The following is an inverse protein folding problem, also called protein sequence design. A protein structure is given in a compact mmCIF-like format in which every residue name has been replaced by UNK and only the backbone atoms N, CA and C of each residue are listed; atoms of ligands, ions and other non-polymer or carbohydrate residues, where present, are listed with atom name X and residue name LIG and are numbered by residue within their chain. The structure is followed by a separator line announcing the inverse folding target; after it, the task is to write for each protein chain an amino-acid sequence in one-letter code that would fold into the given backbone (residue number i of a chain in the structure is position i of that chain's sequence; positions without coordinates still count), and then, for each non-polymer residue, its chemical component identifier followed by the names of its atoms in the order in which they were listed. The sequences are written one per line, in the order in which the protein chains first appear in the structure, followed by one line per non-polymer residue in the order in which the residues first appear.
data_IF_883810261968
#
_entry.id   IF_883810261968
#
_cell.length_a   1.000
_cell.length_b   1.000
_cell.length_c   1.000
_cell.angle_alpha   90.00
_cell.angle_beta   90.00
_cell.angle_gamma   90.00
#
_symmetry.space_group_name_H-M   'P 1'
#
loop_
_entity.id
_entity.type
_entity.pdbx_description
1 polymer ?
#
# COMPACT_ATOMS: atom_id res chain seq x y z
N UNK A 1 31.80 31.68 -23.83
CA UNK A 1 31.84 29.99 -23.15
C UNK A 1 30.90 29.91 -22.64
N UNK A 2 29.74 29.36 -23.26
CA UNK A 2 28.58 29.18 -22.62
C UNK A 2 28.50 27.71 -21.81
N UNK A 3 28.32 28.10 -20.05
CA UNK A 3 28.31 27.26 -19.58
C UNK A 3 26.76 25.91 -19.39
N UNK A 4 26.68 24.95 -19.71
CA UNK A 4 25.86 23.88 -19.97
C UNK A 4 25.38 23.91 -18.34
N UNK A 5 24.51 24.26 -17.90
CA UNK A 5 23.25 24.03 -16.48
C UNK A 5 23.26 22.54 -17.25
N UNK A 6 23.51 21.46 -16.32
CA UNK A 6 22.85 20.40 -15.93
C UNK A 6 21.82 20.61 -15.18
N UNK A 7 20.58 20.87 -15.97
CA UNK A 7 19.34 20.67 -15.00
C UNK A 7 19.00 19.09 -14.29
N UNK A 8 19.51 19.23 -12.87
CA UNK A 8 19.45 18.49 -11.86
C UNK A 8 17.74 17.57 -12.45
N UNK A 9 18.31 16.33 -12.54
CA UNK A 9 17.24 15.49 -12.55
C UNK A 9 16.90 15.42 -11.51
N UNK A 10 15.14 15.86 -11.24
CA UNK A 10 14.74 15.36 -9.79
C UNK A 10 14.47 14.26 -9.38
N UNK A 11 15.34 13.63 -8.82
CA UNK A 11 15.42 12.68 -7.69
C UNK A 11 14.37 13.49 -6.84
N UNK A 12 13.19 12.26 -6.20
CA UNK A 12 12.70 12.88 -5.29
C UNK A 12 13.77 13.42 -4.00
N UNK A 13 13.22 14.33 -3.45
CA UNK A 13 14.52 14.80 -2.25
C UNK A 13 14.71 13.79 -1.54
N UNK A 14 15.73 13.34 -1.11
CA UNK A 14 15.90 12.49 -1.07
C UNK A 14 15.19 12.10 0.77
N UNK A 15 13.76 11.37 0.20
CA UNK A 15 12.93 11.42 1.47
C UNK A 15 13.39 10.96 2.01
N UNK A 16 13.68 10.79 3.22
CA UNK A 16 14.36 10.00 4.13
C UNK A 16 13.74 8.98 4.63
N UNK A 17 14.40 7.70 4.32
CA UNK A 17 14.19 6.27 4.54
C UNK A 17 13.56 5.58 3.54
N UNK A 18 13.93 6.57 2.28
CA UNK A 18 13.77 4.70 1.34
C UNK A 18 15.04 4.44 0.93
N UNK A 19 15.47 3.14 0.67
CA UNK A 19 16.26 2.00 0.46
C UNK A 19 16.15 1.43 -1.00
N UNK A 20 16.87 0.97 -1.23
CA UNK A 20 16.74 0.03 -2.49
C UNK A 20 16.25 -1.29 -2.36
N UNK A 21 15.37 -1.57 -3.04
CA UNK A 21 15.19 -3.14 -2.43
C UNK A 21 14.31 -3.71 -4.24
N UNK A 22 14.31 -5.24 -3.85
CA UNK A 22 13.57 -5.97 -5.11
C UNK A 22 12.19 -6.22 -4.48
N UNK A 23 11.66 -6.57 -5.54
CA UNK A 23 9.85 -6.85 -5.44
C UNK A 23 10.03 -7.87 -6.29
N UNK A 24 9.39 -9.50 -6.03
CA UNK A 24 8.95 -10.53 -6.74
C UNK A 24 8.53 -9.98 -8.29
N UNK A 25 8.77 -10.88 -9.11
CA UNK A 25 8.46 -10.27 -10.64
C UNK A 25 8.84 -8.74 -11.01
N UNK A 26 9.62 -8.07 -10.71
CA UNK A 26 10.22 -7.07 -10.65
C UNK A 26 11.57 -6.59 -11.43
N UNK A 27 11.68 -6.44 -12.65
CA UNK A 27 13.22 -6.80 -13.44
C UNK A 27 13.74 -5.64 -12.63
N UNK A 28 13.53 -4.21 -12.79
CA UNK A 28 14.30 -2.88 -12.48
C UNK A 28 14.14 -2.74 -10.86
N UNK A 29 15.25 -2.38 -10.19
CA UNK A 29 15.30 -1.84 -9.11
C UNK A 29 14.14 -0.85 -8.44
N UNK A 30 13.67 -1.28 -7.22
CA UNK A 30 12.72 -0.66 -6.38
C UNK A 30 13.56 0.01 -5.49
N UNK A 31 12.60 1.31 -4.84
CA UNK A 31 12.77 1.77 -3.68
C UNK A 31 11.76 1.42 -2.37
N UNK A 32 12.24 1.16 -1.61
CA UNK A 32 11.20 0.56 -0.48
C UNK A 32 11.13 1.84 0.69
N UNK A 33 9.90 1.96 1.71
CA UNK A 33 10.25 2.70 3.06
C UNK A 33 9.10 2.65 3.58
N UNK A 34 8.81 3.24 4.61
CA UNK A 34 7.81 2.98 5.61
C UNK A 34 7.32 4.77 6.34
N UNK A 35 6.33 5.15 6.50
CA UNK A 35 5.82 5.81 7.12
C UNK A 35 5.12 5.51 8.67
N UNK A 36 5.57 5.99 9.52
CA UNK A 36 4.83 6.19 10.89
C UNK A 36 3.89 6.76 11.36
N UNK A 37 2.62 5.80 11.12
CA UNK A 37 1.37 6.25 11.54
C UNK A 37 0.76 5.78 13.11
N UNK A 38 -0.39 7.16 13.79
CA UNK A 38 -0.62 6.77 14.62
C UNK A 38 -1.75 5.68 14.20
N UNK A 39 -1.77 4.11 15.09
CA UNK A 39 -3.36 3.00 15.48
C UNK A 39 -4.29 3.93 15.02
N UNK A 40 -4.75 4.86 16.23
CA UNK A 40 -5.95 5.77 16.50
C UNK A 40 -5.33 7.14 16.27
N UNK A 41 -5.51 8.02 15.00
CA UNK A 41 -5.10 9.27 14.95
C UNK A 41 -5.98 10.60 15.73
N UNK A 42 -6.96 9.74 16.74
CA UNK A 42 -7.41 10.57 17.55
C UNK A 42 -6.09 10.26 18.70
N UNK A 43 -5.25 9.41 18.80
CA UNK A 43 -4.35 8.99 19.80
C UNK A 43 -3.26 9.07 19.32
N UNK A 44 -2.54 10.00 18.74
CA UNK A 44 -1.18 10.49 18.16
C UNK A 44 -0.26 10.46 18.68
N UNK A 45 0.04 9.97 19.88
CA UNK A 45 0.86 8.94 21.10
C UNK A 45 0.77 7.94 21.06
N UNK A 46 -0.12 7.27 20.97
CA UNK A 46 -0.86 6.27 21.49
C UNK A 46 -0.13 4.86 20.56
N UNK A 47 -0.57 3.62 20.17
CA UNK A 47 -0.06 2.77 19.18
C UNK A 47 0.71 2.99 18.01
N UNK A 48 1.50 2.83 17.66
CA UNK A 48 2.04 3.23 16.30
C UNK A 48 1.98 1.77 15.06
N UNK A 49 1.88 2.22 13.84
CA UNK A 49 2.14 1.02 13.23
C UNK A 49 3.30 1.79 11.81
N UNK A 50 3.87 1.02 11.19
CA UNK A 50 4.46 1.20 10.14
C UNK A 50 3.58 1.21 9.12
N UNK A 51 3.60 1.80 8.04
CA UNK A 51 2.62 1.96 6.98
C UNK A 51 3.84 1.42 5.77
N UNK A 52 3.94 0.60 5.22
CA UNK A 52 5.33 0.37 4.14
C UNK A 52 4.65 0.42 2.89
N UNK A 53 5.91 1.12 1.68
CA UNK A 53 5.68 1.09 0.37
C UNK A 53 6.72 0.69 -0.37
N UNK A 54 6.71 1.33 -1.45
CA UNK A 54 7.16 0.46 -2.52
C UNK A 54 7.16 1.60 -4.08
N UNK A 55 8.42 2.11 -4.28
CA UNK A 55 8.30 2.87 -5.34
C UNK A 55 9.07 2.44 -6.50
N UNK A 56 8.24 1.90 -7.55
CA UNK A 56 8.69 1.54 -9.12
C UNK A 56 9.44 3.09 -9.74
N UNK A 57 10.23 3.23 -9.72
CA UNK A 57 10.66 4.95 -10.64
C UNK A 57 10.25 4.61 -12.04
N UNK A 58 9.96 5.92 -12.40
CA UNK A 58 10.05 5.95 -13.99
C UNK A 58 11.28 5.63 -14.81
N UNK A 59 10.84 5.21 -16.03
CA UNK A 59 11.88 4.58 -16.95
C UNK A 59 12.73 5.81 -17.04
N UNK A 60 11.68 6.84 -17.54
CA UNK A 60 12.03 8.27 -18.70
C UNK A 60 13.15 8.82 -17.23
N UNK A 61 13.84 10.05 -17.82
CA UNK A 61 14.71 10.88 -17.05
C UNK A 61 13.84 12.01 -17.08
N UNK A 62 13.19 12.57 -17.93
CA UNK A 62 11.73 13.55 -17.85
C UNK A 62 10.88 13.15 -17.33
N UNK A 63 10.57 12.79 -16.31
CA UNK A 63 8.98 11.74 -15.51
C UNK A 63 8.08 13.03 -15.23
N UNK A 64 7.32 12.71 -15.20
CA UNK A 64 6.04 13.50 -14.25
C UNK A 64 5.95 13.74 -12.96
N UNK A 65 5.85 14.60 -12.34
CA UNK A 65 5.77 15.06 -10.87
C UNK A 65 4.78 14.39 -10.49
N UNK A 66 3.54 13.88 -11.02
CA UNK A 66 1.95 13.06 -10.14
C UNK A 66 1.93 11.46 -10.33
N UNK A 67 2.88 10.50 -9.24
CA UNK A 67 3.32 9.61 -9.63
C UNK A 67 1.84 8.77 -9.63
N UNK A 68 1.94 7.56 -10.13
CA UNK A 68 0.65 6.47 -10.25
C UNK A 68 0.24 5.73 -8.58
N UNK A 69 -0.54 6.04 -8.18
CA UNK A 69 -0.93 5.28 -6.49
C UNK A 69 -1.64 3.86 -7.24
N UNK A 70 -1.56 3.04 -6.75
CA UNK A 70 -2.13 1.78 -6.91
C UNK A 70 -3.15 0.79 -5.94
N UNK A 71 -4.15 1.00 -5.67
CA UNK A 71 -5.28 0.22 -4.71
C UNK A 71 -5.18 -1.06 -5.22
N UNK A 72 -4.77 -1.74 -4.37
CA UNK A 72 -5.10 -3.55 -4.64
C UNK A 72 -6.02 -3.94 -3.98
N UNK A 73 -6.86 -4.98 -4.33
CA UNK A 73 -7.82 -5.52 -4.06
C UNK A 73 -8.32 -6.27 -2.66
N UNK A 74 -9.16 -7.65 -2.46
CA UNK A 74 -8.83 -8.22 -1.35
C UNK A 74 -10.36 -7.95 -0.63
N UNK A 75 -11.14 -7.28 0.07
CA UNK A 75 -9.64 -6.56 0.55
C UNK A 75 -9.09 -7.60 1.20
N UNK A 76 -7.72 -6.98 1.63
CA UNK A 76 -6.61 -7.19 2.25
C UNK A 76 -5.26 -7.67 1.65
N UNK A 77 -5.66 -7.83 0.31
CA UNK A 77 -4.28 -7.74 -0.61
C UNK A 77 -3.20 -7.50 -0.59
N UNK A 78 -1.65 -7.59 -0.45
CA UNK A 78 -0.66 -6.63 -0.18
C UNK A 78 -0.50 -6.15 -1.87
N UNK A 79 -0.49 -4.61 -1.84
CA UNK A 79 0.31 -4.15 -3.42
C UNK A 79 1.22 -4.08 -3.45
N UNK A 80 2.54 -4.44 -2.28
CA UNK A 80 3.84 -4.67 -3.00
C UNK A 80 4.36 -6.21 -3.48
N UNK A 81 3.34 -7.02 -3.28
CA UNK A 81 3.30 -8.42 -3.38
C UNK A 81 2.60 -8.83 -5.13
N UNK A 82 2.05 -7.67 -5.25
CA UNK A 82 1.48 -7.76 -6.94
C UNK A 82 2.12 -6.91 -7.75
N UNK A 83 3.32 -6.73 -7.14
CA UNK A 83 4.25 -5.53 -8.13
C UNK A 83 4.38 -5.99 -9.31
N UNK A 84 5.20 -7.30 -9.84
CA UNK A 84 5.30 -7.94 -10.83
C UNK A 84 4.05 -7.78 -11.94
N UNK A 85 2.69 -8.53 -11.73
CA UNK A 85 1.69 -8.19 -12.65
C UNK A 85 1.01 -6.80 -12.94
N UNK A 86 1.68 -5.79 -11.71
CA UNK A 86 0.99 -4.41 -11.84
C UNK A 86 2.23 -3.64 -12.62
N UNK A 87 3.58 -3.63 -12.47
CA UNK A 87 4.33 -3.05 -13.54
C UNK A 87 4.02 -3.41 -14.54
N UNK A 88 3.61 -4.70 -15.09
CA UNK A 88 3.41 -5.17 -16.67
C UNK A 88 1.87 -4.72 -17.21
N UNK A 89 1.28 -4.37 -16.09
CA UNK A 89 -0.02 -4.00 -16.57
C UNK A 89 0.08 -2.37 -16.71
N UNK A 90 0.50 -1.49 -15.67
CA UNK A 90 1.01 0.15 -15.83
C UNK A 90 1.93 0.33 -16.39
N UNK A 91 2.63 -0.45 -17.25
CA UNK A 91 3.98 0.28 -18.12
C UNK A 91 3.77 1.32 -18.73
N UNK A 92 2.69 1.63 -19.48
CA UNK A 92 2.97 3.10 -20.09
C UNK A 92 2.46 3.97 -19.48
N UNK A 93 2.26 4.13 -18.09
CA UNK A 93 2.01 4.49 -17.59
C UNK A 93 3.21 4.74 -16.75
N UNK A 94 4.36 3.84 -16.12
CA UNK A 94 5.66 3.77 -15.47
C UNK A 94 6.44 4.23 -16.33
N UNK A 95 6.23 4.75 -17.36
CA UNK A 95 7.38 4.65 -18.62
C UNK A 95 7.98 6.21 -18.16
N UNK A 96 6.52 7.39 -17.58
CA UNK A 96 7.16 8.53 -17.24
C UNK A 96 6.50 9.22 -16.20
N UNK A 97 5.74 8.13 -15.08
CA UNK A 97 5.33 8.14 -13.85
C UNK A 97 6.18 7.21 -12.72
N UNK A 98 6.59 7.33 -11.87
CA UNK A 98 6.94 6.64 -10.63
C UNK A 98 5.37 5.91 -10.23
N UNK A 99 5.54 4.62 -10.24
CA UNK A 99 4.43 3.59 -9.66
C UNK A 99 4.33 3.50 -8.22
N UNK A 100 3.63 4.04 -7.35
CA UNK A 100 3.98 3.75 -5.99
C UNK A 100 2.38 2.55 -5.43
N UNK A 101 3.13 1.54 -4.94
CA UNK A 101 2.51 0.33 -4.43
C UNK A 101 2.28 0.60 -2.78
N UNK A 102 1.37 1.07 -2.27
CA UNK A 102 1.09 0.62 -0.52
C UNK A 102 0.32 -0.25 0.14
N UNK A 103 1.21 -0.70 0.92
CA UNK A 103 0.53 -1.93 1.60
C UNK A 103 -0.35 -1.37 2.82
N UNK A 104 -2.15 -1.02 2.55
CA UNK A 104 -2.40 -0.14 3.08
C UNK A 104 -2.13 -1.93 4.86
N UNK A 105 -2.85 -0.16 5.86
CA UNK A 105 -2.97 -1.39 7.07
C UNK A 105 -3.68 -2.15 7.24
N UNK A 106 -3.36 -3.68 8.13
CA UNK A 106 -3.32 -4.63 7.89
C UNK A 106 -3.37 -5.37 6.91
N UNK A 107 -2.46 -4.99 5.53
CA UNK A 107 -1.84 -5.43 4.91
C UNK A 107 0.00 -5.81 4.52
N UNK A 108 -0.30 -6.92 3.74
CA UNK A 108 1.77 -7.60 3.74
C UNK A 108 2.29 -7.21 4.89
N UNK A 109 3.15 -5.74 4.85
CA UNK A 109 4.03 -5.97 6.15
C UNK A 109 3.55 -4.52 7.16
N UNK A 110 2.25 -4.00 6.26
CA UNK A 110 1.53 -2.73 7.37
C UNK A 110 0.75 -3.06 8.41
N UNK A 111 1.62 -3.88 9.65
CA UNK A 111 0.89 -4.18 10.63
C UNK A 111 -0.57 -5.08 10.02
N UNK A 112 0.03 -6.19 9.52
CA UNK A 112 -0.58 -7.78 9.00
C UNK A 112 -1.56 -8.45 10.36
N UNK A 113 -3.05 -8.25 9.25
CA UNK A 113 -4.04 -9.08 9.84
C UNK A 113 -4.05 -10.46 9.37
N UNK A 114 -3.39 -11.44 10.09
CA UNK A 114 -2.92 -12.72 9.68
C UNK A 114 -3.27 -13.66 10.81
N UNK A 115 -4.54 -14.78 10.90
CA UNK A 115 -4.99 -15.19 11.06
C UNK A 115 -4.05 -16.67 10.27
N UNK A 116 -3.67 -17.62 11.06
CA UNK A 116 -3.07 -18.76 10.73
C UNK A 116 -4.69 -19.81 10.37
N UNK A 117 -5.00 -19.66 8.88
CA UNK A 117 -6.09 -20.46 8.85
C UNK A 117 -5.20 -21.28 7.97
N UNK A 118 -6.23 -22.81 8.49
CA UNK A 118 -5.51 -24.30 7.66
C UNK A 118 -5.97 -23.72 6.36
N UNK A 119 -5.27 -24.34 5.45
CA UNK A 119 -5.18 -24.40 4.06
C UNK A 119 -6.99 -24.93 3.54
N UNK A 120 -7.59 -23.84 3.48
CA UNK A 120 -9.12 -24.12 3.26
C UNK A 120 -9.30 -24.44 1.69
N UNK A 121 -8.28 -24.84 0.87
CA UNK A 121 -8.15 -25.47 0.01
C UNK A 121 -7.93 -26.95 0.10
N UNK A 122 -7.62 -27.30 1.27
CA UNK A 122 -7.62 -29.20 1.55
C UNK A 122 -8.61 -29.01 2.35
N UNK A 123 -9.42 -28.53 2.43
CA UNK A 123 -11.06 -29.23 3.11
C UNK A 123 -11.83 -29.83 1.89
N UNK A 124 -12.74 -30.81 2.37
CA UNK A 124 -13.60 -31.03 1.49
C UNK A 124 -15.03 -30.19 1.24
N UNK A 125 -14.80 -29.96 0.45
CA UNK A 125 -16.24 -28.71 -0.19
C UNK A 125 -17.20 -28.74 0.61
N UNK A 126 -17.40 -29.91 1.60
CA UNK A 126 -19.18 -29.34 2.26
C UNK A 126 -18.53 -28.18 3.12
N UNK A 127 -17.29 -28.71 3.97
CA UNK A 127 -16.65 -27.85 4.61
C UNK A 127 -16.14 -26.87 4.54
N UNK A 128 -15.86 -26.45 3.32
CA UNK A 128 -15.41 -25.39 2.66
C UNK A 128 -16.71 -23.95 2.93
N UNK A 129 -17.63 -24.28 2.64
CA UNK A 129 -18.95 -23.94 2.06
C UNK A 129 -20.35 -24.03 3.62
N UNK A 130 -19.14 -24.45 4.85
CA UNK A 130 -20.16 -24.71 6.63
C UNK A 130 -20.06 -23.25 6.64
N UNK A 131 -20.89 -22.68 6.76
CA UNK A 131 -21.28 -21.09 7.11
C UNK A 131 -20.88 -21.10 9.11
N UNK A 132 -21.23 -21.90 9.55
CA UNK A 132 -21.43 -22.59 11.24
C UNK A 132 -19.64 -22.16 11.37
N UNK A 133 -18.81 -23.27 10.83
CA UNK A 133 -17.52 -23.93 11.13
C UNK A 133 -16.99 -21.79 10.73
N UNK A 134 -17.32 -21.71 9.18
CA UNK A 134 -16.70 -20.01 8.94
C UNK A 134 -16.81 -19.11 9.92
N UNK A 135 -17.90 -19.33 10.10
CA UNK A 135 -18.61 -18.18 11.53
C UNK A 135 -17.17 -18.25 12.91
N UNK A 136 -17.32 -19.64 13.36
CA UNK A 136 -15.98 -20.09 14.20
C UNK A 136 -15.33 -19.60 13.95
N UNK A 137 -14.17 -20.00 13.14
CA UNK A 137 -12.76 -19.50 12.68
C UNK A 137 -12.81 -17.74 12.51
N UNK A 138 -13.62 -17.25 12.07
CA UNK A 138 -13.47 -15.91 12.35
C UNK A 138 -13.22 -15.49 13.93
N UNK A 139 -14.33 -16.45 14.67
CA UNK A 139 -14.60 -15.82 15.96
C UNK A 139 -12.72 -15.99 16.76
N UNK A 140 -12.59 -16.99 16.47
CA UNK A 140 -11.28 -17.60 16.75
C UNK A 140 -10.15 -16.83 16.05
N UNK A 141 -9.92 -16.46 14.73
CA UNK A 141 -8.97 -15.55 14.00
C UNK A 141 -9.21 -14.07 14.85
N UNK A 142 -10.48 -13.59 15.06
CA UNK A 142 -10.63 -11.92 16.06
C UNK A 142 -10.08 -12.09 17.07
N UNK A 143 -10.09 -13.18 18.02
CA UNK A 143 -9.48 -13.27 19.18
C UNK A 143 -8.01 -13.22 19.11
N UNK A 144 -7.34 -13.90 17.99
CA UNK A 144 -6.31 -14.18 18.06
C UNK A 144 -5.38 -12.94 17.72
N UNK A 145 -6.17 -12.25 16.59
CA UNK A 145 -5.89 -10.76 15.99
C UNK A 145 -6.22 -9.15 17.40
N UNK A 146 -6.70 -9.63 18.07
CA UNK A 146 -7.29 -9.15 18.87
C UNK A 146 -5.74 -8.93 20.29
N UNK A 147 -5.11 -9.55 20.05
CA UNK A 147 -3.89 -9.69 20.69
C UNK A 147 -2.57 -9.18 20.56
N UNK A 148 -2.94 -8.93 18.97
CA UNK A 148 -1.47 -8.16 18.56
C UNK A 148 -1.42 -7.19 19.11
N UNK A 149 -0.05 -5.84 19.18
CA UNK A 149 0.16 -4.86 19.76
C UNK A 149 -0.61 -3.62 19.21
N UNK A 150 -1.43 -4.03 17.90
CA UNK A 150 -1.78 -3.23 17.02
C UNK A 150 -3.34 -3.85 17.27
N UNK A 151 -3.97 -4.63 18.18
CA UNK A 151 -5.71 -5.43 18.34
C UNK A 151 -6.24 -4.69 18.18
N UNK A 152 -6.58 -3.31 18.23
CA UNK A 152 -7.78 -2.74 18.10
C UNK A 152 -7.96 -2.82 16.39
N UNK A 153 -9.11 -3.99 16.10
CA UNK A 153 -9.44 -4.17 14.91
C UNK A 153 -10.34 -2.57 14.10
N UNK A 154 -11.11 -2.07 15.26
CA UNK A 154 -12.34 -1.10 14.61
C UNK A 154 -11.11 0.10 13.88
N UNK A 155 -9.87 -0.17 13.95
CA UNK A 155 -8.76 0.89 13.19
C UNK A 155 -8.54 0.44 11.89
N UNK A 156 -8.49 -0.64 11.30
CA UNK A 156 -8.41 -1.61 10.19
C UNK A 156 -10.02 -0.98 9.12
N UNK A 157 -10.03 0.34 8.82
CA UNK A 157 -10.82 0.44 8.16
C UNK A 157 -10.60 1.72 6.55
N UNK A 158 -11.19 1.63 5.65
CA UNK A 158 -10.77 2.41 4.40
C UNK A 158 -10.62 3.95 4.41
N UNK A 159 -11.56 4.71 5.59
CA UNK A 159 -11.17 6.00 5.79
C UNK A 159 -9.45 6.17 6.37
N UNK A 160 -9.24 5.18 7.21
CA UNK A 160 -7.87 5.53 7.70
C UNK A 160 -6.83 4.97 6.94
N UNK A 161 -7.14 3.87 6.28
CA UNK A 161 -5.83 3.47 5.33
C UNK A 161 -5.77 4.38 4.14
N UNK A 162 -6.87 5.38 3.93
CA UNK A 162 -6.32 6.65 2.80
C UNK A 162 -5.76 7.19 3.64
N UNK A 163 -6.13 7.60 4.87
CA UNK A 163 -5.16 8.83 5.48
C UNK A 163 -3.49 8.31 5.46
N UNK A 164 -3.64 7.01 5.36
CA UNK A 164 -1.65 6.59 5.72
C UNK A 164 -1.28 6.83 4.11
N UNK A 165 -2.04 6.19 3.01
CA UNK A 165 -1.72 6.52 1.68
C UNK A 165 -1.65 8.23 1.26
N UNK A 166 -2.46 9.05 1.59
CA UNK A 166 -1.88 10.36 1.68
C UNK A 166 -0.78 10.49 2.63
N UNK A 167 -0.39 10.24 3.85
CA UNK A 167 0.74 10.42 4.40
C UNK A 167 2.24 10.17 3.34
N UNK A 168 2.08 8.92 3.02
CA UNK A 168 2.67 7.99 1.93
C UNK A 168 2.89 9.25 0.74
N UNK A 169 2.26 9.64 0.21
CA UNK A 169 2.13 10.83 -0.94
C UNK A 169 2.74 12.15 0.39
N UNK A 170 2.44 13.10 0.79
CA UNK A 170 3.23 13.84 1.70
C UNK A 170 5.26 13.59 1.80
N UNK A 171 5.40 12.27 2.24
CA UNK A 171 6.49 11.61 2.30
C UNK A 171 7.22 12.06 1.00
N UNK A 172 6.42 11.27 0.31
CA UNK A 172 7.65 11.61 -1.53
C UNK A 172 6.99 13.02 -1.89
N UNK A 173 6.57 13.86 -1.13
CA UNK A 173 6.86 15.05 -1.47
C UNK A 173 5.90 15.77 -3.05
N UNK A 174 4.87 14.21 -3.05
CA UNK A 174 3.81 14.65 -4.32
C UNK A 174 2.75 15.85 -4.10
N UNK A 175 2.78 16.40 -4.82
CA UNK A 175 1.20 17.67 -4.39
C UNK A 175 0.29 17.07 -4.94
N UNK A 176 -0.05 16.22 -6.19
CA UNK A 176 -1.08 15.07 -6.60
C UNK A 176 -0.09 13.76 -7.17
N UNK A 177 -1.53 13.20 -7.56
CA UNK A 177 -1.29 11.65 -7.41
C UNK A 177 -2.64 11.35 -8.68
N UNK A 178 -2.02 10.34 -9.17
CA UNK A 178 -3.22 9.48 -10.11
C UNK A 178 -3.50 7.89 -9.46
N UNK A 179 -4.88 7.82 -9.26
CA UNK A 179 -5.34 6.68 -8.40
C UNK A 179 -5.65 5.69 -9.60
N UNK A 180 -4.98 4.55 -9.23
CA UNK A 180 -5.53 3.70 -9.93
C UNK A 180 -6.13 2.27 -8.81
N UNK A 181 -7.11 1.68 -8.86
CA UNK A 181 -7.93 1.28 -8.17
C UNK A 181 -8.22 -0.27 -8.89
N UNK A 182 -8.11 -1.98 -8.05
CA UNK A 182 -8.42 -3.05 -9.00
C UNK A 182 -9.51 -3.61 -7.38
N UNK A 183 -10.79 -4.17 -8.10
CA UNK A 183 -11.66 -4.55 -7.23
C UNK A 183 -12.03 -3.97 -6.04
N UNK A 184 -11.78 -4.45 -4.73
CA UNK A 184 -12.21 -3.49 -3.46
C UNK A 184 -10.91 -2.05 -3.38
N UNK A 185 -9.86 -2.30 -4.38
CA UNK A 185 -9.13 -0.90 -4.56
C UNK A 185 -9.78 0.40 -5.18
N UNK A 186 -10.93 0.25 -5.61
CA UNK A 186 -11.86 0.77 -6.33
C UNK A 186 -12.32 2.06 -5.36
N UNK A 187 -13.12 1.73 -4.32
CA UNK A 187 -13.53 1.77 -3.51
C UNK A 187 -12.29 2.59 -2.28
N UNK A 188 -11.59 2.14 -2.23
CA UNK A 188 -10.67 2.73 -1.34
C UNK A 188 -9.99 4.24 -2.10
N UNK A 189 -9.82 4.01 -3.27
CA UNK A 189 -9.37 5.26 -4.86
C UNK A 189 -10.70 6.53 -4.58
N UNK A 190 -11.71 6.11 -4.85
CA UNK A 190 -12.58 6.83 -4.65
C UNK A 190 -12.77 7.38 -2.96
N UNK A 191 -12.79 6.97 -2.27
CA UNK A 191 -12.80 7.09 -0.57
C UNK A 191 -11.27 8.61 -0.52
N UNK A 192 -10.09 8.38 -1.54
CA UNK A 192 -9.04 8.90 -1.43
C UNK A 192 -9.53 9.66 -1.90
N UNK A 193 -10.38 9.99 -3.09
CA UNK A 193 -10.97 11.42 -3.81
C UNK A 193 -11.90 11.90 -2.58
N UNK A 194 -12.90 11.68 -2.11
CA UNK A 194 -13.81 12.24 -1.35
C UNK A 194 -12.77 13.01 0.02
N UNK A 195 -11.94 12.20 0.27
CA UNK A 195 -11.31 13.02 1.92
C UNK A 195 -10.13 13.80 1.01
N UNK A 196 -9.20 13.82 0.11
CA UNK A 196 -8.23 14.07 -0.82
C UNK A 196 -8.61 14.95 -2.19
N UNK A 197 -9.95 15.57 -2.26
CA UNK A 197 -9.69 16.45 -3.46
C UNK A 197 -9.01 17.05 -4.31
N UNK A 198 -8.12 17.65 -3.59
CA UNK A 198 -7.33 18.83 -3.81
C UNK A 198 -5.72 17.57 -4.45
N UNK A 199 -5.71 17.00 -3.42
CA UNK A 199 -4.53 15.82 -4.03
C UNK A 199 -4.64 14.87 -5.41
#
# INVERSE_FOLDING_TARGET
LLGWQCAAAHAFPAAAGLSACRLKGVEHGALCGSVRRALDPAQPSGTQIDVHYAVLPAVARNKHPDPVFFFAGGPGQSAMALAGPISGLLARFGNRRDLVLVDQRGTGRSAPLHCAVDDETRLPLAEQFDAQRQLARLADCRIVLQKLPYGDLRRFTTPLAVQDVDAVRAALGASRINLVGASYGTRAALEYQRQFPQH
#
